data_IF_101871712360
#
_entry.id   IF_101871712360
#
_cell.length_a   1.000
_cell.length_b   1.000
_cell.length_c   1.000
_cell.angle_alpha   90.00
_cell.angle_beta   90.00
_cell.angle_gamma   90.00
#
_symmetry.space_group_name_H-M   'P 1'
#
loop_
_entity.id
_entity.type
_entity.pdbx_description
1 polymer ?
#
# COMPACT_ATOMS: atom_id res chain seq x y z
N UNK A 1 -9.00 6.65 6.30
CA UNK A 1 -8.91 5.09 6.91
C UNK A 1 -8.76 5.06 8.52
N UNK A 2 -10.21 4.55 8.94
CA UNK A 2 -9.85 3.84 10.40
C UNK A 2 -8.61 4.02 10.67
N UNK A 3 -7.54 4.60 11.31
CA UNK A 3 -5.83 4.37 11.01
C UNK A 3 -5.67 3.22 12.40
N UNK A 4 -5.37 2.01 11.86
CA UNK A 4 -4.76 0.94 13.01
C UNK A 4 -3.50 1.45 13.11
N UNK A 5 -3.24 1.16 14.64
CA UNK A 5 -2.08 1.26 15.23
C UNK A 5 -1.54 -0.10 15.00
N UNK A 6 0.03 -0.01 14.94
CA UNK A 6 1.26 -0.98 15.16
C UNK A 6 0.72 -2.66 15.73
N UNK A 7 0.18 -2.29 17.35
CA UNK A 7 -0.69 -2.71 18.36
C UNK A 7 -1.58 -3.74 17.51
N UNK A 8 -2.43 -2.79 16.91
CA UNK A 8 -3.83 -3.30 16.76
C UNK A 8 -3.48 -4.02 15.48
N UNK A 9 -2.97 -4.24 14.80
CA UNK A 9 -2.45 -4.63 13.34
C UNK A 9 -1.93 -6.53 13.88
N UNK A 10 -0.91 -6.26 14.97
CA UNK A 10 -0.57 -7.41 15.70
C UNK A 10 -1.25 -8.69 16.39
N UNK A 11 -2.53 -7.69 16.85
CA UNK A 11 -3.37 -8.18 17.22
C UNK A 11 -4.96 -9.20 16.57
N UNK A 12 -4.80 -8.14 15.16
CA UNK A 12 -5.54 -8.31 14.22
C UNK A 12 -4.77 -9.78 13.47
N UNK A 13 -3.45 -9.37 13.18
CA UNK A 13 -3.16 -10.86 12.52
C UNK A 13 -3.21 -12.00 13.38
N UNK A 14 -3.14 -12.05 14.70
CA UNK A 14 -2.76 -13.64 15.53
C UNK A 14 -4.32 -13.42 15.43
N UNK A 15 -5.56 -13.25 15.04
CA UNK A 15 -6.71 -13.67 15.04
C UNK A 15 -7.33 -14.47 13.81
N UNK A 16 -6.49 -13.26 12.78
CA UNK A 16 -6.52 -14.69 11.30
C UNK A 16 -5.35 -15.60 11.37
N UNK A 17 -4.26 -15.68 11.95
CA UNK A 17 -3.56 -16.81 12.27
C UNK A 17 -4.50 -18.26 12.53
N UNK A 18 -5.24 -17.60 13.73
CA UNK A 18 -6.05 -18.40 14.61
C UNK A 18 -6.76 -19.30 14.24
N UNK A 19 -7.40 -18.57 12.98
CA UNK A 19 -8.94 -19.16 11.93
C UNK A 19 -9.88 -18.07 12.09
N UNK A 20 -9.42 -16.83 13.11
CA UNK A 20 -10.09 -15.34 13.29
C UNK A 20 -11.01 -15.54 15.08
N UNK A 21 -10.47 -16.50 15.44
CA UNK A 21 -10.95 -16.43 17.10
C UNK A 21 -10.13 -16.73 17.78
N UNK A 22 -9.34 -16.18 19.07
CA UNK A 22 -8.49 -16.14 20.08
C UNK A 22 -8.80 -15.97 21.69
N UNK A 23 -8.12 -16.06 22.21
CA UNK A 23 -8.02 -15.93 23.48
C UNK A 23 -7.12 -15.50 24.36
N UNK A 24 -7.00 -15.46 25.75
CA UNK A 24 -6.09 -14.83 26.02
C UNK A 24 -4.51 -16.20 26.41
N UNK A 25 -4.47 -17.43 25.78
CA UNK A 25 -3.86 -18.43 25.44
C UNK A 25 -2.80 -18.09 24.65
N UNK A 26 -3.88 -17.65 23.51
CA UNK A 26 -3.08 -16.97 22.10
C UNK A 26 -2.38 -15.99 22.42
N UNK A 27 -2.50 -15.24 22.98
CA UNK A 27 -2.06 -13.95 23.42
C UNK A 27 -0.62 -14.17 24.23
N UNK A 28 -0.56 -15.04 24.93
CA UNK A 28 0.74 -15.22 26.01
C UNK A 28 1.62 -15.76 25.19
N UNK A 29 1.21 -17.13 24.52
CA UNK A 29 2.08 -17.78 23.24
C UNK A 29 2.87 -16.88 22.34
N UNK A 30 2.11 -16.01 21.97
CA UNK A 30 2.52 -15.06 20.57
C UNK A 30 3.48 -13.80 21.10
N UNK A 31 3.96 -13.17 20.11
CA UNK A 31 5.00 -12.12 20.51
C UNK A 31 4.58 -10.57 20.94
N UNK A 32 3.12 -10.70 21.28
CA UNK A 32 2.09 -9.92 21.95
C UNK A 32 2.43 -9.89 23.84
N UNK A 33 2.92 -10.94 24.13
CA UNK A 33 3.60 -11.15 26.10
C UNK A 33 3.94 -10.31 26.01
N UNK A 34 4.97 -9.40 24.77
CA UNK A 34 6.08 -8.64 25.69
C UNK A 34 5.49 -7.29 26.18
N UNK A 35 4.23 -7.00 25.50
CA UNK A 35 3.46 -5.61 25.52
C UNK A 35 3.14 -5.36 26.78
N UNK A 36 3.05 -6.52 27.74
CA UNK A 36 2.57 -6.83 28.92
C UNK A 36 0.51 -6.43 29.40
N UNK A 37 -0.05 -6.96 29.97
CA UNK A 37 -1.02 -7.21 30.64
C UNK A 37 -2.28 -5.64 30.24
N UNK A 38 -1.38 -5.07 30.78
CA UNK A 38 -2.37 -3.69 31.16
C UNK A 38 -2.79 -3.07 29.43
N UNK A 39 -1.36 -3.15 28.75
CA UNK A 39 -1.23 -2.79 27.34
C UNK A 39 -2.42 -3.46 26.30
N UNK A 40 -2.10 -4.74 26.81
CA UNK A 40 -3.07 -5.76 26.00
C UNK A 40 -4.43 -5.85 26.14
N UNK A 41 -5.05 -4.78 27.19
CA UNK A 41 -6.15 -4.80 27.49
C UNK A 41 -6.85 -4.02 27.04
N UNK A 42 -5.62 -2.86 27.45
CA UNK A 42 -6.52 -1.35 26.24
C UNK A 42 -6.34 -1.14 25.70
N UNK A 43 -5.40 -2.18 24.32
CA UNK A 43 -5.65 -2.15 22.66
C UNK A 43 -7.29 -3.14 22.37
N UNK A 44 -7.02 -4.38 23.36
CA UNK A 44 -8.31 -5.08 23.07
C UNK A 44 -9.50 -4.36 23.24
N UNK A 45 -9.77 -3.11 24.36
CA UNK A 45 -11.02 -2.40 24.79
C UNK A 45 -11.31 -1.75 23.80
N UNK A 46 -9.66 -0.57 22.95
CA UNK A 46 -10.02 -0.01 21.82
C UNK A 46 -10.72 -0.96 20.63
N UNK A 47 -9.87 -2.04 20.22
CA UNK A 47 -10.61 -2.45 19.27
C UNK A 47 -11.71 -3.28 19.18
N UNK A 48 -12.31 -3.67 20.40
CA UNK A 48 -13.78 -3.75 20.62
C UNK A 48 -14.48 -2.80 20.54
N UNK A 49 -14.12 -1.11 20.86
CA UNK A 49 -15.32 0.01 20.76
C UNK A 49 -15.14 0.19 19.40
N UNK A 50 -13.99 0.37 18.44
CA UNK A 50 -13.77 0.21 17.27
C UNK A 50 -14.87 -0.63 16.62
N UNK A 51 -15.09 -2.20 17.07
CA UNK A 51 -15.97 -2.33 16.11
C UNK A 51 -14.98 -4.01 15.39
N UNK A 52 -13.78 -3.81 15.64
CA UNK A 52 -12.72 -4.29 15.14
C UNK A 52 -12.78 -6.05 15.76
N UNK A 53 -12.92 -6.47 17.03
CA UNK A 53 -13.02 -7.28 17.26
C UNK A 53 -14.55 -7.43 18.32
N UNK A 54 -14.46 -9.09 18.40
CA UNK A 54 -16.21 -8.88 19.21
C UNK A 54 -15.71 -9.89 20.54
N UNK A 55 -15.91 -9.90 21.53
CA UNK A 55 -16.20 -10.66 23.10
C UNK A 55 -17.09 -11.53 22.58
N UNK A 56 -16.80 -13.02 22.94
CA UNK A 56 -17.84 -13.91 22.80
C UNK A 56 -18.04 -14.16 24.48
N UNK A 57 -19.18 -15.22 24.18
CA UNK A 57 -19.89 -15.40 25.82
C UNK A 57 -18.54 -16.40 26.57
N UNK A 58 -17.76 -16.78 25.92
CA UNK A 58 -16.54 -17.94 26.79
C UNK A 58 -15.52 -16.91 26.64
N UNK A 59 -15.56 -15.78 26.93
CA UNK A 59 -14.20 -14.64 26.75
C UNK A 59 -13.77 -14.67 26.22
N UNK A 60 -13.84 -15.69 24.69
CA UNK A 60 -12.63 -15.23 23.53
C UNK A 60 -13.13 -14.19 22.85
N UNK A 61 -12.05 -13.93 21.76
CA UNK A 61 -12.45 -12.88 21.21
C UNK A 61 -12.58 -13.10 19.60
N UNK A 62 -13.40 -12.81 18.81
CA UNK A 62 -13.45 -12.91 17.08
C UNK A 62 -13.05 -11.40 16.14
N UNK A 63 -12.65 -12.05 15.88
CA UNK A 63 -12.47 -10.69 14.22
C UNK A 63 -13.32 -10.66 13.69
N UNK A 64 -14.23 -9.02 13.51
CA UNK A 64 -15.11 -8.78 12.51
C UNK A 64 -14.80 -8.50 10.94
N UNK A 65 -15.76 -8.61 10.43
CA UNK A 65 -15.57 -8.89 9.17
C UNK A 65 -15.48 -7.21 8.71
N UNK A 66 -15.82 -6.43 9.73
CA UNK A 66 -15.17 -4.84 9.19
C UNK A 66 -13.70 -5.03 9.30
N UNK A 67 -13.05 -5.73 10.08
CA UNK A 67 -11.73 -5.70 10.37
C UNK A 67 -10.90 -6.47 9.31
N UNK A 68 -11.57 -7.59 9.02
CA UNK A 68 -11.30 -8.56 7.18
C UNK A 68 -11.06 -7.39 6.32
N UNK A 69 -12.05 -6.78 6.28
CA UNK A 69 -12.38 -5.53 4.85
C UNK A 69 -11.02 -4.33 4.97
N UNK A 70 -10.36 -4.64 6.11
CA UNK A 70 -9.31 -3.73 5.93
C UNK A 70 -8.08 -4.03 4.91
N UNK A 71 -7.33 -5.22 5.52
CA UNK A 71 -6.51 -5.95 4.64
C UNK A 71 -6.62 -7.80 4.52
N UNK A 72 -7.69 -8.37 4.60
CA UNK A 72 -7.52 -9.55 4.39
C UNK A 72 -9.31 -10.25 3.44
N UNK A 73 -9.66 -8.93 2.58
CA UNK A 73 -10.65 -9.02 1.73
C UNK A 73 -10.18 -9.24 0.37
N UNK A 74 -10.48 -10.06 -0.21
CA UNK A 74 -9.89 -10.54 -1.64
C UNK A 74 -10.54 -9.65 -2.26
N UNK A 75 -12.03 -8.93 -2.84
CA UNK A 75 -11.94 -7.73 -3.66
C UNK A 75 -11.28 -6.58 -3.34
N UNK A 76 -10.38 -6.52 -2.37
CA UNK A 76 -9.27 -5.77 -2.51
C UNK A 76 -8.26 -5.92 -3.26
N UNK A 77 -7.76 -4.72 -3.97
CA UNK A 77 -6.85 -5.46 -4.90
C UNK A 77 -5.59 -5.79 -4.26
N UNK A 78 -4.59 -6.08 -4.61
CA UNK A 78 -2.85 -6.81 -3.98
C UNK A 78 -1.92 -5.17 -3.49
N UNK A 79 -2.06 -4.34 -4.79
CA UNK A 79 -1.77 -2.88 -4.38
C UNK A 79 -1.85 -2.78 -3.00
N UNK A 80 -3.22 -2.43 -3.01
CA UNK A 80 -3.91 -1.57 -1.73
C UNK A 80 -3.49 -2.28 -0.66
N UNK A 81 -3.76 -3.52 -0.45
CA UNK A 81 -3.56 -4.45 0.92
C UNK A 81 -2.30 -4.03 0.90
N UNK A 82 -0.97 -4.01 0.01
CA UNK A 82 0.62 -3.79 0.23
C UNK A 82 0.71 -2.35 1.17
N UNK A 83 0.16 -1.09 -0.03
CA UNK A 83 -0.20 0.03 0.68
C UNK A 83 -0.77 0.26 2.07
N UNK A 84 -1.97 -0.23 2.25
CA UNK A 84 -2.65 -0.19 3.52
C UNK A 84 -1.49 -1.00 4.41
N UNK A 85 -0.92 -2.27 4.61
CA UNK A 85 -0.08 -2.39 5.33
C UNK A 85 1.04 -1.52 5.80
N UNK A 86 2.04 -0.78 4.57
CA UNK A 86 2.83 -0.42 4.97
C UNK A 86 2.40 0.95 5.58
N UNK A 87 1.44 1.46 5.25
CA UNK A 87 0.85 2.48 6.05
C UNK A 87 0.89 2.85 7.85
N UNK A 88 0.93 1.27 7.79
CA UNK A 88 0.70 0.93 9.45
C UNK A 88 1.75 0.37 9.56
N UNK A 89 3.08 -0.22 9.43
CA UNK A 89 3.72 -0.39 9.56
C UNK A 89 5.43 -1.07 8.35
N UNK A 90 5.77 0.27 8.02
CA UNK A 90 7.44 -0.41 7.66
C UNK A 90 7.76 -2.10 7.86
N UNK A 91 7.55 -2.53 6.69
CA UNK A 91 8.47 -4.07 6.90
C UNK A 91 9.15 -4.70 5.57
N UNK A 92 9.71 -5.80 5.90
CA UNK A 92 10.32 -6.74 4.58
C UNK A 92 9.39 -7.39 3.89
N UNK A 93 9.84 -7.92 2.65
CA UNK A 93 8.71 -8.63 2.01
C UNK A 93 8.63 -10.14 2.95
N UNK A 94 9.56 -10.76 3.78
CA UNK A 94 8.57 -12.19 4.31
C UNK A 94 7.25 -11.75 5.31
N UNK A 95 7.68 -10.31 5.84
CA UNK A 95 6.63 -9.84 7.16
C UNK A 95 5.14 -9.52 6.00
N UNK A 96 5.33 -9.14 4.55
CA UNK A 96 4.72 -8.63 4.18
C UNK A 96 3.53 -9.84 3.54
N UNK A 97 4.10 -10.71 3.13
CA UNK A 97 3.88 -12.35 2.89
C UNK A 97 2.91 -12.91 4.26
N UNK A 98 3.66 -13.11 4.95
CA UNK A 98 3.23 -13.80 6.65
C UNK A 98 1.48 -12.78 6.95
N UNK A 99 1.95 -11.31 6.80
CA UNK A 99 0.97 -10.39 7.00
C UNK A 99 -0.31 -10.68 6.48
N UNK A 100 -0.26 -10.66 4.88
CA UNK A 100 -1.10 -10.23 3.76
C UNK A 100 -1.83 -11.95 3.83
N UNK A 101 -1.29 -12.99 3.51
CA UNK A 101 -1.51 -13.99 3.21
C UNK A 101 -1.67 -14.36 1.92
N UNK A 102 -0.74 -13.68 1.20
CA UNK A 102 -0.64 -13.58 -0.17
C UNK A 102 1.02 -14.17 -0.59
N UNK A 103 1.03 -15.14 -1.76
CA UNK A 103 2.29 -15.80 -1.93
C UNK A 103 3.54 -14.55 -2.04
N UNK A 104 4.73 -15.03 -2.29
CA UNK A 104 5.74 -13.91 -2.08
C UNK A 104 6.10 -13.33 -3.71
N UNK A 105 5.03 -14.29 -4.36
CA UNK A 105 5.21 -14.51 -6.03
C UNK A 105 4.31 -13.81 -6.83
N UNK A 106 3.20 -13.32 -6.17
CA UNK A 106 2.21 -12.21 -6.06
C UNK A 106 2.30 -11.22 -5.77
N UNK A 107 3.36 -11.35 -4.71
CA UNK A 107 3.22 -9.56 -4.14
C UNK A 107 4.56 -9.25 -5.08
N UNK A 108 5.68 -9.29 -5.20
CA UNK A 108 6.63 -8.90 -6.09
C UNK A 108 6.60 -8.25 -7.10
N UNK A 109 5.86 -8.47 -7.99
CA UNK A 109 5.24 -7.62 -9.25
C UNK A 109 4.86 -6.73 -8.37
N UNK A 110 3.76 -6.60 -7.56
CA UNK A 110 3.07 -5.47 -6.92
C UNK A 110 4.19 -4.62 -5.92
N UNK A 111 4.63 -4.88 -5.28
CA UNK A 111 5.56 -4.52 -5.01
C UNK A 111 6.98 -3.56 -5.96
N UNK A 112 6.92 -4.22 -7.01
CA UNK A 112 8.17 -3.28 -7.70
C UNK A 112 7.30 -2.66 -8.52
N UNK A 113 5.89 -2.71 -9.04
CA UNK A 113 5.13 -1.55 -9.76
C UNK A 113 5.40 -0.53 -8.81
N UNK A 114 4.39 -0.47 -7.18
CA UNK A 114 4.53 0.48 -6.68
C UNK A 114 5.78 1.11 -6.27
N UNK A 115 6.86 0.71 -6.20
CA UNK A 115 7.97 1.31 -6.49
C UNK A 115 8.50 2.35 -7.46
N UNK A 116 8.35 1.55 -8.93
CA UNK A 116 8.48 2.14 -10.04
C UNK A 116 7.20 3.44 -9.82
N UNK A 117 6.47 3.63 -9.32
CA UNK A 117 5.43 4.59 -9.34
C UNK A 117 5.57 5.27 -8.09
N UNK A 118 6.49 5.62 -7.52
CA UNK A 118 6.98 6.19 -6.35
C UNK A 118 6.36 6.01 -5.18
N UNK A 119 5.01 4.80 -5.02
CA UNK A 119 4.29 5.14 -3.69
C UNK A 119 4.83 4.92 -2.59
N UNK A 120 6.35 3.33 -2.25
CA UNK A 120 6.60 2.62 -1.93
C UNK A 120 8.32 2.60 -2.01
N UNK A 121 9.22 3.56 -1.20
CA UNK A 121 10.52 3.28 -0.90
C UNK A 121 11.18 1.81 -0.47
N UNK A 122 12.28 1.69 -1.53
CA UNK A 122 13.01 0.60 -0.68
C UNK A 122 14.13 0.40 -0.18
N UNK A 123 14.58 0.50 0.94
CA UNK A 123 15.43 0.40 1.76
C UNK A 123 16.36 -0.45 2.33
N UNK A 124 17.40 -1.29 1.85
CA UNK A 124 18.68 -2.12 2.64
C UNK A 124 18.83 -1.21 3.69
N UNK A 125 18.37 -2.60 5.05
CA UNK A 125 18.59 -2.62 6.50
C UNK A 125 19.44 -3.89 6.84
N UNK A 126 20.42 -3.44 7.88
CA UNK A 126 21.37 -4.02 8.82
C UNK A 126 21.17 -4.64 9.74
N UNK A 127 20.25 -5.91 9.76
CA UNK A 127 19.54 -6.85 11.03
C UNK A 127 20.63 -8.03 11.14
N UNK A 128 21.06 -8.01 13.08
CA UNK A 128 21.84 -9.53 12.58
C UNK A 128 23.05 -9.50 11.72
N UNK A 129 24.08 -8.59 11.26
CA UNK A 129 24.64 -9.09 10.05
C UNK A 129 24.48 -9.16 8.81
N UNK A 130 22.84 -9.15 8.31
CA UNK A 130 22.19 -9.42 7.10
C UNK A 130 21.78 -8.39 6.39
N UNK A 131 21.66 -8.18 5.32
CA UNK A 131 20.61 -7.49 4.56
C UNK A 131 19.57 -7.44 4.64
N UNK A 132 18.83 -6.79 4.57
CA UNK A 132 16.87 -6.69 4.60
C UNK A 132 16.76 -5.37 3.89
N UNK A 133 16.24 -6.38 2.88
CA UNK A 133 15.30 -4.80 2.02
C UNK A 133 13.90 -4.57 2.79
N UNK A 134 13.72 -3.02 3.38
CA UNK A 134 12.71 -2.60 3.96
C UNK A 134 11.90 -1.92 3.59
N UNK A 135 10.40 -2.20 3.11
CA UNK A 135 9.51 -1.28 2.20
C UNK A 135 8.55 0.00 2.84
N UNK A 136 8.78 0.51 2.68
CA UNK A 136 8.07 1.87 3.30
C UNK A 136 7.50 2.61 2.76
N UNK A 137 5.97 3.11 3.02
CA UNK A 137 5.30 4.19 2.00
C UNK A 137 5.54 5.39 2.11
N UNK A 138 5.46 6.24 0.86
CA UNK A 138 5.88 7.58 0.33
C UNK A 138 4.72 8.22 0.57
N UNK A 139 4.71 9.53 0.41
CA UNK A 139 3.57 10.45 0.33
C UNK A 139 2.61 10.08 -0.63
N UNK A 140 2.65 10.15 -1.89
CA UNK A 140 2.49 9.97 -2.98
C UNK A 140 1.44 8.55 -2.76
N UNK A 141 2.31 7.57 -2.39
CA UNK A 141 1.59 6.29 -2.22
C UNK A 141 0.23 6.59 -0.47
N UNK A 142 0.22 7.17 0.01
CA UNK A 142 -0.36 7.90 1.25
C UNK A 142 -1.63 8.47 0.43
N UNK A 143 -1.55 9.47 -0.13
CA UNK A 143 -2.47 9.96 -1.09
C UNK A 143 -3.40 9.00 -2.11
N UNK A 144 -2.60 8.12 -2.49
CA UNK A 144 -3.39 7.24 -3.47
C UNK A 144 -4.27 6.20 -2.47
N UNK A 145 -4.13 5.94 -1.52
CA UNK A 145 -4.88 5.28 -0.40
C UNK A 145 -6.27 6.19 -0.27
N UNK A 146 -5.71 7.05 0.48
CA UNK A 146 -6.81 7.99 0.72
C UNK A 146 -7.77 8.58 -0.19
N UNK A 147 -7.47 8.77 -0.89
CA UNK A 147 -8.30 8.45 -2.36
C UNK A 147 -9.64 7.48 -2.59
N UNK A 148 -8.93 6.25 -2.65
CA UNK A 148 -9.73 4.93 -2.65
C UNK A 148 -10.96 4.95 -1.84
N UNK A 149 -11.05 6.06 -0.44
CA UNK A 149 -12.10 6.15 -0.09
C UNK A 149 -13.31 6.81 -0.48
N UNK A 150 -13.18 7.46 -1.49
CA UNK A 150 -13.99 8.30 -1.69
C UNK A 150 -14.71 7.58 -3.25
N UNK A 151 -12.88 7.19 -4.13
CA UNK A 151 -13.50 6.92 -5.56
C UNK A 151 -13.55 5.59 -5.69
N UNK A 152 -13.42 4.86 -4.83
CA UNK A 152 -13.23 3.38 -5.00
C UNK A 152 -11.38 3.34 -5.63
N UNK A 153 -11.51 1.25 -5.84
CA UNK A 153 -10.25 0.97 -6.20
C UNK A 153 -10.31 0.98 -7.80
N UNK A 154 -11.08 1.51 -8.60
CA UNK A 154 -11.21 0.99 -10.05
C UNK A 154 -10.78 1.92 -11.00
N UNK A 155 -10.89 3.35 -10.37
CA UNK A 155 -10.33 4.70 -10.71
C UNK A 155 -8.75 4.93 -10.27
N UNK A 156 -7.67 3.98 -9.91
CA UNK A 156 -6.53 4.06 -9.15
C UNK A 156 -5.97 3.04 -10.64
N UNK A 157 -5.42 3.84 -11.72
CA UNK A 157 -5.14 3.14 -12.43
C UNK A 157 -2.93 3.36 -12.04
N UNK A 158 -3.10 2.30 -11.37
CA UNK A 158 -1.29 2.16 -11.50
C UNK A 158 -0.93 1.63 -12.67
N UNK A 159 -0.37 3.19 -13.57
CA UNK A 159 -0.02 2.30 -15.11
C UNK A 159 1.12 1.91 -14.95
N UNK A 160 1.24 0.88 -16.01
CA UNK A 160 2.55 0.50 -16.64
C UNK A 160 3.39 1.78 -16.44
N UNK A 161 4.71 2.14 -16.43
CA UNK A 161 5.99 3.00 -16.14
C UNK A 161 5.34 3.93 -18.00
N UNK A 162 4.54 5.07 -17.31
CA UNK A 162 4.21 5.84 -18.58
C UNK A 162 5.04 5.07 -19.67
N UNK A 163 4.22 4.58 -20.48
CA UNK A 163 4.98 3.97 -21.41
C UNK A 163 5.67 4.99 -22.62
N UNK A 164 7.21 5.08 -23.32
CA UNK A 164 7.24 6.13 -23.79
C UNK A 164 6.19 6.36 -25.23
N UNK A 165 5.39 5.46 -25.36
CA UNK A 165 4.43 5.57 -26.14
C UNK A 165 3.19 6.78 -25.16
N UNK A 166 2.89 6.85 -24.31
CA UNK A 166 1.47 7.70 -23.14
C UNK A 166 2.74 8.92 -23.49
N UNK A 167 3.98 9.01 -23.37
CA UNK A 167 4.52 10.58 -23.17
C UNK A 167 4.40 10.66 -24.70
N UNK A 168 4.48 10.12 -25.52
CA UNK A 168 4.99 10.36 -26.74
C UNK A 168 3.56 11.02 -27.17
N UNK A 169 2.17 10.69 -27.05
CA UNK A 169 1.11 10.98 -26.81
C UNK A 169 0.85 11.99 -26.17
N UNK A 170 1.40 12.33 -25.72
CA UNK A 170 0.95 13.52 -24.83
C UNK A 170 1.93 14.71 -25.24
N UNK A 171 2.48 14.31 -26.19
CA UNK A 171 3.80 15.45 -26.96
C UNK A 171 2.83 15.72 -28.12
N UNK A 172 2.60 14.79 -28.72
CA UNK A 172 1.27 14.68 -29.39
C UNK A 172 0.60 15.61 -29.42
N UNK A 173 -0.60 15.35 -28.58
CA UNK A 173 -1.26 16.37 -27.74
C UNK A 173 -1.24 17.94 -27.93
N UNK A 174 0.41 17.91 -27.08
CA UNK A 174 0.74 19.38 -26.60
C UNK A 174 1.10 20.27 -28.20
N UNK A 175 1.56 19.57 -29.28
CA UNK A 175 1.70 19.34 -30.71
C UNK A 175 0.85 20.44 -31.19
N UNK A 176 -0.47 19.51 -31.16
CA UNK A 176 -1.78 20.00 -32.06
C UNK A 176 -2.38 21.25 -31.47
N UNK A 177 -2.39 21.09 -29.74
CA UNK A 177 -2.59 22.49 -29.04
C UNK A 177 -1.77 23.87 -29.77
N UNK A 178 -0.42 23.67 -29.86
CA UNK A 178 0.37 24.83 -30.28
C UNK A 178 0.04 25.36 -31.68
N UNK A 179 -0.29 24.66 -32.67
CA UNK A 179 -1.15 24.67 -33.86
C UNK A 179 -2.28 25.32 -33.89
N UNK A 180 -3.30 24.89 -33.09
CA UNK A 180 -4.31 25.91 -33.13
C UNK A 180 -4.63 27.00 -32.27
N UNK A 181 -2.76 27.53 -31.28
CA UNK A 181 -2.63 28.93 -30.54
C UNK A 181 -2.62 29.73 -31.39
N UNK A 182 -2.73 31.03 -31.21
CA UNK A 182 -2.48 32.27 -32.03
C UNK A 182 -1.48 32.95 -31.61
N UNK A 183 -0.19 32.23 -31.54
CA UNK A 183 1.35 32.33 -31.64
C UNK A 183 1.69 32.95 -32.41
N UNK A 184 2.78 33.71 -32.52
CA UNK A 184 4.18 33.98 -33.43
C UNK A 184 4.81 32.25 -34.49
N UNK A 185 4.47 32.84 -35.20
CA UNK A 185 5.67 31.11 -36.03
C UNK A 185 6.54 30.81 -35.95
N UNK A 186 8.03 32.04 -35.61
CA UNK A 186 9.44 31.38 -34.69
C UNK A 186 8.51 30.89 -33.68
N UNK A 187 7.98 31.12 -32.90
CA UNK A 187 8.09 30.81 -31.69
C UNK A 187 7.15 28.99 -31.34
N UNK A 188 6.17 28.65 -32.28
CA UNK A 188 5.39 27.77 -32.66
C UNK A 188 6.84 26.37 -33.26
N UNK A 189 7.59 27.08 -34.17
CA UNK A 189 9.09 26.00 -34.44
C UNK A 189 9.65 26.12 -33.88
N UNK A 190 10.13 27.21 -32.54
CA UNK A 190 10.96 26.83 -31.91
C UNK A 190 10.07 25.86 -30.64
N UNK A 191 9.07 26.05 -30.40
CA UNK A 191 8.45 24.95 -29.06
C UNK A 191 8.29 23.59 -29.46
N UNK A 192 8.02 23.28 -31.26
CA UNK A 192 8.50 22.05 -31.66
C UNK A 192 9.94 21.57 -32.06
N UNK A 193 10.85 21.83 -32.27
CA UNK A 193 11.70 21.87 -32.25
C UNK A 193 11.98 21.00 -30.84
N UNK A 194 11.90 21.94 -30.05
CA UNK A 194 12.07 20.93 -28.45
C UNK A 194 11.41 20.10 -28.43
N UNK A 195 10.37 20.03 -28.51
CA UNK A 195 9.32 18.52 -28.57
C UNK A 195 9.68 17.62 -29.43
N UNK A 196 10.16 17.72 -30.68
CA UNK A 196 10.64 16.44 -31.25
C UNK A 196 12.38 16.05 -30.66
N UNK A 197 12.89 16.91 -30.41
CA UNK A 197 14.15 16.33 -29.87
C UNK A 197 13.90 15.72 -28.01
N UNK A 198 12.86 16.09 -27.62
CA UNK A 198 12.21 15.31 -26.64
C UNK A 198 11.79 13.79 -26.98
N UNK A 199 11.01 13.76 -28.10
CA UNK A 199 10.67 12.94 -28.79
C UNK A 199 11.68 11.16 -28.84
N UNK A 200 12.84 12.34 -29.76
CA UNK A 200 13.72 11.54 -29.96
C UNK A 200 14.88 11.02 -28.94
N UNK A 201 14.84 11.52 -28.18
CA UNK A 201 15.08 11.38 -26.75
C UNK A 201 14.30 9.66 -25.76
N UNK A 202 13.45 9.62 -26.21
CA UNK A 202 12.21 8.57 -25.74
C UNK A 202 12.19 7.31 -26.84
N UNK A 203 12.73 7.72 -27.76
CA UNK A 203 12.74 6.37 -28.81
C UNK A 203 13.67 5.97 -28.79
N UNK A 204 14.44 5.52 -27.72
CA UNK A 204 16.10 4.82 -27.78
C UNK A 204 15.93 2.76 -27.46
#
# INVERSE_FOLDING_TARGET
>A
MRKLGTIDLEILHLAINENGTFNENNLENSELKRLGVGKLLDALATLKDRKMISLNTDGSFTITELAREILWNDNIPTWARILRLLYIKSCNMEKIEDILKIPKEELLPEIEKLRKNQFVLMSPQRLDEKVIKVYEILPEGIEAIDKTETDGFENTKFGEPKSEVEILSIVDEIQKEIQDTQLEPIKKDSINEKLLKLKDKLKI
#
